data_IF_823273817282
#
_entry.id   IF_823273817282
#
_cell.length_a   1.000
_cell.length_b   1.000
_cell.length_c   1.000
_cell.angle_alpha   90.00
_cell.angle_beta   90.00
_cell.angle_gamma   90.00
#
_symmetry.space_group_name_H-M   'P 1'
#
loop_
_entity.id
_entity.type
_entity.pdbx_description
1 polymer ?
#
# COMPACT_ATOMS: atom_id res chain seq x y z
N UNK A 1 1.54 -7.66 20.82
CA UNK A 1 2.04 -7.77 19.89
C UNK A 1 3.33 -6.94 19.35
N UNK A 2 4.47 -7.08 18.96
CA UNK A 2 5.18 -5.80 18.65
C UNK A 2 4.82 -5.20 17.05
N UNK A 3 5.01 -4.29 17.01
CA UNK A 3 4.66 -3.49 15.88
C UNK A 3 5.90 -3.38 15.13
N UNK A 4 6.70 -4.15 15.16
CA UNK A 4 8.05 -4.01 14.57
C UNK A 4 8.45 -5.33 13.71
N UNK A 5 8.99 -5.16 12.72
CA UNK A 5 9.35 -6.56 12.32
C UNK A 5 10.86 -6.98 12.66
N UNK A 6 10.58 -7.97 13.14
CA UNK A 6 11.99 -8.63 13.75
C UNK A 6 11.85 -10.11 13.35
N UNK A 7 12.95 -10.76 13.57
CA UNK A 7 13.21 -12.02 13.29
C UNK A 7 11.76 -12.82 14.34
N UNK A 8 12.11 -12.64 15.56
CA UNK A 8 11.27 -12.71 17.10
C UNK A 8 9.86 -13.00 16.66
N UNK A 9 9.63 -11.38 16.06
CA UNK A 9 8.35 -10.86 16.02
C UNK A 9 7.21 -11.97 14.84
N UNK A 10 8.02 -12.63 13.47
CA UNK A 10 7.49 -13.38 12.53
C UNK A 10 7.58 -14.73 13.17
N UNK A 11 8.38 -15.11 14.14
CA UNK A 11 8.43 -16.27 15.03
C UNK A 11 7.23 -16.43 15.84
N UNK A 12 7.03 -15.46 16.11
CA UNK A 12 5.63 -15.51 17.58
C UNK A 12 4.48 -15.26 16.87
N UNK A 13 4.36 -14.91 15.30
CA UNK A 13 2.88 -14.90 14.37
C UNK A 13 2.91 -16.19 13.77
N UNK A 14 4.01 -16.83 13.37
CA UNK A 14 4.25 -18.59 13.00
C UNK A 14 3.71 -19.06 13.69
N UNK A 15 3.87 -19.15 15.27
CA UNK A 15 3.89 -20.32 16.08
C UNK A 15 2.36 -20.07 16.56
N UNK A 16 1.48 -18.69 16.54
CA UNK A 16 -0.07 -18.89 16.87
C UNK A 16 -0.72 -18.69 15.65
N UNK A 17 0.09 -18.88 14.71
CA UNK A 17 -1.04 -19.14 13.48
C UNK A 17 -2.10 -20.54 13.44
N UNK A 18 -1.96 -21.55 14.39
CA UNK A 18 -3.14 -22.35 14.29
C UNK A 18 -3.91 -21.83 15.37
N UNK A 19 -3.83 -20.69 16.36
CA UNK A 19 -4.88 -20.20 17.23
C UNK A 19 -5.20 -19.13 16.40
N UNK A 20 -4.84 -18.25 15.76
CA UNK A 20 -5.37 -16.59 15.27
C UNK A 20 -5.41 -16.64 14.00
N UNK A 21 -5.10 -17.58 13.13
CA UNK A 21 -5.44 -17.62 11.78
C UNK A 21 -6.53 -17.32 11.12
N UNK A 22 -7.05 -16.81 11.94
CA UNK A 22 -8.95 -17.10 11.27
C UNK A 22 -8.84 -15.08 11.29
N UNK A 23 -8.13 -14.34 12.22
CA UNK A 23 -8.17 -13.51 12.79
C UNK A 23 -8.03 -12.16 12.20
N UNK A 24 -8.46 -11.47 11.59
CA UNK A 24 -8.13 -10.37 10.19
C UNK A 24 -7.40 -9.26 10.66
N UNK A 25 -7.17 -9.37 11.85
CA UNK A 25 -5.91 -8.59 12.58
C UNK A 25 -4.57 -9.01 12.55
N UNK A 26 -4.84 -10.52 13.06
CA UNK A 26 -3.42 -11.11 13.45
C UNK A 26 -2.79 -11.14 11.95
N UNK A 27 -3.95 -11.68 10.63
CA UNK A 27 -3.46 -12.23 9.70
C UNK A 27 -2.75 -10.38 8.99
N UNK A 28 -3.27 -9.79 8.99
CA UNK A 28 -2.39 -8.37 8.69
C UNK A 28 -1.45 -7.89 9.45
N UNK A 29 -1.35 -7.64 10.82
CA UNK A 29 -0.11 -7.83 11.17
C UNK A 29 1.07 -8.54 11.02
N UNK A 30 0.59 -10.06 10.41
CA UNK A 30 1.89 -10.54 10.65
C UNK A 30 2.38 -10.38 9.00
N UNK A 31 1.05 -10.29 8.07
CA UNK A 31 1.42 -10.04 6.45
C UNK A 31 2.55 -8.39 6.41
N UNK A 32 2.52 -7.48 7.66
CA UNK A 32 3.40 -6.27 7.61
C UNK A 32 4.46 -6.73 8.03
N UNK A 33 4.35 -8.00 9.30
CA UNK A 33 5.85 -7.84 9.72
C UNK A 33 6.44 -9.06 8.65
N UNK A 34 6.26 -9.29 8.15
CA UNK A 34 6.76 -10.40 6.36
C UNK A 34 6.98 -9.43 6.08
N UNK A 35 6.36 -9.02 5.13
CA UNK A 35 6.49 -7.58 4.36
C UNK A 35 8.06 -6.88 4.82
N UNK A 36 7.97 -6.54 6.24
CA UNK A 36 9.11 -5.94 6.43
C UNK A 36 10.05 -6.61 6.55
N UNK A 37 10.22 -7.63 6.50
CA UNK A 37 11.21 -8.69 6.53
C UNK A 37 11.89 -9.04 4.75
N UNK A 38 10.87 -8.64 4.41
CA UNK A 38 11.62 -8.48 2.64
C UNK A 38 10.90 -10.39 2.57
N UNK A 39 9.91 -11.13 2.98
CA UNK A 39 9.50 -12.01 3.08
C UNK A 39 8.35 -12.24 1.79
N UNK A 40 8.57 -11.82 0.74
CA UNK A 40 6.81 -11.00 -0.11
C UNK A 40 6.25 -12.27 -0.53
N UNK A 41 6.60 -13.72 -1.01
CA UNK A 41 6.18 -14.34 -0.94
C UNK A 41 5.07 -14.91 -0.14
N UNK A 42 5.67 -15.21 1.50
CA UNK A 42 4.85 -15.58 2.77
C UNK A 42 3.61 -14.44 3.26
N UNK A 43 4.42 -13.37 2.67
CA UNK A 43 3.19 -11.49 3.06
C UNK A 43 2.24 -11.59 2.24
N UNK A 44 2.42 -11.99 1.07
CA UNK A 44 1.63 -12.01 -0.32
C UNK A 44 0.03 -13.36 0.52
N UNK A 45 0.70 -14.37 0.85
CA UNK A 45 0.00 -15.25 0.65
C UNK A 45 -0.81 -15.31 1.92
N UNK A 46 -0.44 -14.55 3.08
CA UNK A 46 -0.61 -14.40 4.26
C UNK A 46 -2.09 -13.08 4.08
N UNK A 47 -1.54 -12.28 3.14
CA UNK A 47 -2.10 -10.85 3.07
C UNK A 47 -3.78 -11.53 2.74
N UNK A 48 -3.69 -12.21 1.30
CA UNK A 48 -4.61 -12.95 0.55
C UNK A 48 -5.49 -13.95 1.40
N UNK A 49 -5.13 -14.47 2.46
CA UNK A 49 -5.85 -14.74 3.93
C UNK A 49 -6.31 -13.95 4.54
N UNK A 50 -6.09 -13.02 4.76
CA UNK A 50 -6.72 -11.40 5.70
C UNK A 50 -7.86 -11.15 4.72
N UNK A 51 -7.55 -11.30 3.43
CA UNK A 51 -8.70 -10.49 2.78
C UNK A 51 -9.84 -11.46 2.47
N UNK A 52 -9.93 -12.76 2.82
CA UNK A 52 -10.47 -13.72 2.67
C UNK A 52 -11.98 -13.50 3.92
N UNK A 53 -11.36 -12.53 4.89
CA UNK A 53 -12.29 -12.52 6.14
C UNK A 53 -12.73 -10.54 5.91
N UNK A 54 -11.76 -9.70 5.75
CA UNK A 54 -11.65 -8.39 5.55
C UNK A 54 -11.55 -7.43 4.34
N UNK A 55 -12.49 -6.86 3.82
CA UNK A 55 -12.41 -5.69 2.81
C UNK A 55 -11.75 -4.67 3.72
N UNK A 56 -10.99 -4.09 3.55
CA UNK A 56 -10.04 -3.64 4.37
C UNK A 56 -9.08 -2.36 3.39
N UNK A 57 -8.91 -1.13 3.75
CA UNK A 57 -7.94 0.09 2.87
C UNK A 57 -6.73 -0.28 3.18
N UNK A 58 -6.14 -0.38 4.21
CA UNK A 58 -4.92 -0.61 4.57
C UNK A 58 -4.06 -2.03 4.07
N UNK A 59 -4.74 -2.93 4.22
CA UNK A 59 -4.61 -4.05 3.57
C UNK A 59 -4.85 -4.20 2.58
N UNK A 60 -5.64 -3.50 1.14
CA UNK A 60 -5.35 -2.97 -0.52
C UNK A 60 -4.24 -2.74 -0.56
N UNK A 61 -3.76 -1.63 0.11
CA UNK A 61 -2.53 -0.79 0.10
C UNK A 61 -0.98 -1.45 -0.04
N UNK A 62 -1.11 -2.36 1.34
CA UNK A 62 -0.34 -3.55 1.68
C UNK A 62 -0.28 -4.41 0.35
N UNK A 63 -1.12 -4.48 -0.04
CA UNK A 63 -1.29 -5.80 -1.59
C UNK A 63 -0.98 -5.19 -2.83
N UNK A 64 -0.91 -3.52 -2.62
CA UNK A 64 -0.45 -3.12 -3.56
C UNK A 64 1.16 -2.92 -3.55
N UNK A 65 1.33 -2.72 -2.50
CA UNK A 65 3.10 -2.76 -2.34
C UNK A 65 3.56 -3.37 -2.07
N UNK A 66 3.39 -4.84 -2.11
CA UNK A 66 3.71 -6.16 -1.80
C UNK A 66 3.87 -6.92 -3.64
N UNK A 67 3.07 -6.50 -4.37
CA UNK A 67 2.82 -6.63 -6.02
C UNK A 67 3.68 -5.69 -6.50
N UNK A 68 4.10 -4.42 -5.89
CA UNK A 68 4.88 -3.53 -6.59
C UNK A 68 6.38 -4.34 -6.54
N UNK A 69 6.34 -4.62 -5.17
CA UNK A 69 8.11 -5.45 -5.15
C UNK A 69 8.16 -6.70 -5.22
N UNK A 70 7.51 -6.87 -5.98
CA UNK A 70 7.46 -8.30 -7.49
C UNK A 70 7.49 -8.14 -8.29
N UNK A 71 7.58 -6.88 -8.86
CA UNK A 71 7.74 -6.30 -10.29
C UNK A 71 6.24 -6.37 -10.94
N UNK A 72 4.93 -7.19 -10.30
CA UNK A 72 4.15 -6.76 -10.73
C UNK A 72 2.77 -5.72 -10.50
N UNK A 73 2.81 -5.21 -11.76
CA UNK A 73 2.62 -3.29 -12.06
C UNK A 73 1.09 -3.39 -11.82
N UNK A 74 0.52 -4.42 -12.78
CA UNK A 74 -0.68 -4.42 -13.27
C UNK A 74 -1.86 -4.58 -11.71
N UNK A 75 -1.04 -5.74 -10.65
CA UNK A 75 -1.92 -6.56 -9.82
C UNK A 75 -1.77 -5.06 -8.73
N UNK A 76 -0.46 -4.43 -8.66
CA UNK A 76 0.17 -3.49 -7.40
C UNK A 76 -0.99 -2.58 -8.08
N UNK A 77 -1.48 -1.56 -9.16
CA UNK A 77 -1.48 -0.54 -9.43
C UNK A 77 -3.59 -1.17 -9.20
N UNK A 78 -4.03 -2.37 -9.54
CA UNK A 78 -5.53 -2.73 -9.15
C UNK A 78 -5.72 -2.34 -7.79
N UNK A 79 -5.07 -3.17 -6.85
CA UNK A 79 -5.18 -2.82 -5.42
C UNK A 79 -4.95 -1.45 -4.87
N UNK A 80 -4.53 -0.59 -5.51
CA UNK A 80 -3.79 0.55 -5.23
C UNK A 80 -5.37 1.59 -5.52
N UNK A 81 -5.73 1.49 -6.67
CA UNK A 81 -7.42 1.65 -7.44
C UNK A 81 -7.83 1.45 -5.96
N UNK A 82 -8.43 0.09 -5.71
CA UNK A 82 -9.47 -0.38 -4.65
C UNK A 82 -9.04 0.37 -3.33
N UNK A 83 -8.63 0.53 -3.03
CA UNK A 83 -7.89 1.34 -1.99
C UNK A 83 -8.55 3.12 -1.97
N UNK A 84 -8.20 3.32 -3.11
CA UNK A 84 -8.73 4.82 -3.66
C UNK A 84 -10.40 5.11 -3.61
N UNK A 85 -10.83 3.69 -4.08
CA UNK A 85 -11.97 3.74 -4.26
C UNK A 85 -13.01 3.03 -2.65
N UNK A 86 -12.62 2.96 -1.59
CA UNK A 86 -12.21 2.37 -0.59
C UNK A 86 -12.68 3.99 0.31
N UNK A 87 -11.88 4.69 0.18
CA UNK A 87 -11.29 5.75 1.00
C UNK A 87 -10.82 7.03 -0.12
N UNK A 88 -12.00 7.78 -0.96
CA UNK A 88 -11.82 8.62 -1.88
C UNK A 88 -11.66 9.97 -1.52
N UNK A 89 -11.24 10.16 -0.25
CA UNK A 89 -10.73 11.57 0.60
C UNK A 89 -9.61 11.25 0.61
N UNK A 90 -8.62 10.36 0.71
CA UNK A 90 -7.21 10.04 1.16
C UNK A 90 -6.45 9.88 -0.60
N UNK A 91 -5.48 10.71 0.00
CA UNK A 91 -4.16 11.10 -1.13
C UNK A 91 -3.25 9.83 -1.34
N UNK A 92 -3.11 8.91 -0.39
CA UNK A 92 -2.16 7.88 -0.60
C UNK A 92 -2.33 6.92 -1.52
N UNK A 93 -3.04 6.82 -2.38
CA UNK A 93 -3.52 6.00 -3.22
C UNK A 93 -3.03 6.16 -4.31
N UNK A 94 -3.83 7.24 -4.25
CA UNK A 94 -3.07 8.49 -5.70
C UNK A 94 -1.47 8.26 -6.08
N UNK A 95 -1.15 9.04 -4.63
CA UNK A 95 0.24 9.19 -5.34
C UNK A 95 0.98 7.70 -5.22
N UNK A 96 0.67 6.76 -4.65
CA UNK A 96 1.53 5.25 -4.62
C UNK A 96 0.98 5.02 -6.61
N UNK A 97 -0.12 5.37 -6.56
CA UNK A 97 -0.44 5.27 -8.53
C UNK A 97 0.35 5.91 -9.11
N UNK A 98 0.48 6.98 -8.74
CA UNK A 98 1.53 8.49 -9.37
C UNK A 98 2.60 7.93 -9.72
N UNK A 99 3.11 6.95 -8.41
CA UNK A 99 4.96 6.74 -8.37
C UNK A 99 5.30 5.72 -9.10
N UNK A 100 3.80 5.03 -9.34
CA UNK A 100 4.21 3.45 -9.90
C UNK A 100 4.48 4.06 -11.43
N UNK A 101 3.54 4.60 -11.74
CA UNK A 101 3.71 5.16 -13.61
C UNK A 101 4.92 5.86 -13.57
N UNK A 102 5.73 6.54 -12.67
CA UNK A 102 6.85 7.16 -12.83
C UNK A 102 7.77 5.82 -12.91
N UNK A 103 7.57 5.25 -12.33
CA UNK A 103 8.87 3.79 -11.85
C UNK A 103 8.93 3.33 -13.28
N UNK A 104 7.73 2.88 -14.13
CA UNK A 104 7.37 1.79 -15.11
C UNK A 104 8.00 2.90 -16.33
N UNK A 105 8.28 4.40 -16.05
CA UNK A 105 8.45 5.03 -17.00
C UNK A 105 7.28 5.48 -18.13
N UNK A 106 6.15 5.28 -17.52
CA UNK A 106 4.77 5.99 -18.34
C UNK A 106 4.38 7.35 -17.86
N UNK A 107 5.11 8.49 -18.53
CA UNK A 107 5.20 9.79 -17.71
C UNK A 107 3.75 10.38 -18.38
N UNK A 108 3.14 10.32 -19.73
CA UNK A 108 1.68 10.62 -19.45
C UNK A 108 0.39 10.30 -18.53
N UNK A 109 0.46 8.81 -18.52
CA UNK A 109 -0.20 8.29 -16.94
C UNK A 109 0.41 9.28 -15.81
N UNK A 110 1.27 9.15 -15.39
CA UNK A 110 2.62 9.82 -14.17
C UNK A 110 1.73 11.55 -14.30
N UNK A 111 1.60 11.94 -15.23
CA UNK A 111 1.19 13.38 -15.34
C UNK A 111 -0.29 13.28 -15.11
N UNK A 112 -1.00 12.56 -15.57
CA UNK A 112 -2.23 12.87 -15.07
C UNK A 112 -2.67 12.58 -13.98
N UNK A 113 -2.35 11.75 -13.40
CA UNK A 113 -2.11 11.42 -12.13
C UNK A 113 -1.82 12.92 -11.27
N UNK A 114 -0.31 12.95 -11.68
CA UNK A 114 0.01 14.21 -10.39
C UNK A 114 -1.05 15.55 -11.04
N UNK A 115 -1.92 15.63 -12.04
CA UNK A 115 -2.96 17.02 -12.34
C UNK A 115 -3.87 16.50 -11.44
N UNK A 116 -4.08 15.20 -11.29
CA UNK A 116 -5.39 15.20 -10.55
C UNK A 116 -5.56 15.46 -9.01
N UNK A 117 -3.57 14.80 -8.53
CA UNK A 117 -3.81 15.03 -7.11
C UNK A 117 -4.10 16.72 -6.78
N UNK A 118 -2.94 16.92 -7.75
CA UNK A 118 -3.34 18.75 -7.45
C UNK A 118 -4.49 19.29 -7.18
N UNK A 119 -5.39 19.01 -7.91
CA UNK A 119 -6.70 19.35 -8.29
C UNK A 119 -7.77 18.68 -7.27
N UNK A 120 -7.03 17.91 -5.89
CA UNK A 120 -8.11 17.14 -5.43
C UNK A 120 -8.28 18.05 -4.61
N UNK A 121 -9.47 18.18 -4.16
CA UNK A 121 -10.28 19.23 -2.92
C UNK A 121 -9.58 18.72 -1.49
N UNK A 122 -8.69 19.38 -0.54
CA UNK A 122 -8.31 18.62 0.79
C UNK A 122 -9.91 18.60 1.92
N UNK A 123 -10.18 17.64 2.10
CA UNK A 123 -11.02 17.52 3.64
C UNK A 123 -10.63 17.89 4.72
N UNK A 124 -9.83 17.21 4.92
CA UNK A 124 -9.03 17.37 6.00
C UNK A 124 -6.91 17.57 5.65
N UNK A 125 -6.97 18.80 6.09
CA UNK A 125 -5.45 18.84 5.86
C UNK A 125 -4.14 17.76 6.96
N UNK A 126 -3.49 17.43 6.29
CA UNK A 126 -2.43 16.57 6.94
C UNK A 126 -0.86 16.87 6.13
N UNK A 127 0.32 16.89 7.63
CA UNK A 127 1.48 16.91 6.36
C UNK A 127 1.44 15.88 5.54
N UNK A 128 1.10 14.42 5.04
CA UNK A 128 0.87 13.41 4.15
C UNK A 128 0.88 14.44 2.79
N UNK A 129 -0.45 15.14 3.12
CA UNK A 129 -0.82 15.53 1.64
C UNK A 129 -0.15 17.11 1.61
N UNK A 130 0.51 17.85 2.33
CA UNK A 130 1.61 18.52 1.72
C UNK A 130 2.50 18.07 1.09
N UNK A 131 2.94 16.82 1.99
CA UNK A 131 4.23 16.14 1.27
C UNK A 131 4.13 15.53 0.11
N UNK A 132 2.73 15.24 -0.14
CA UNK A 132 2.50 14.61 -1.56
C UNK A 132 2.32 16.00 -2.51
N UNK A 133 1.57 17.10 -2.02
CA UNK A 133 0.99 17.47 -3.35
C UNK A 133 2.92 18.57 -3.71
N UNK A 134 3.72 18.74 -2.85
CA UNK A 134 4.76 19.73 -3.15
C UNK A 134 5.72 18.26 -3.71
N UNK A 135 5.90 16.97 -3.84
CA UNK A 135 6.52 16.49 -4.45
C UNK A 135 6.09 16.30 -5.75
N UNK A 136 4.88 16.38 -5.58
CA UNK A 136 4.63 16.17 -7.02
C UNK A 136 4.38 17.54 -7.89
N UNK A 137 4.12 19.04 -7.10
CA UNK A 137 4.65 20.15 -8.13
C UNK A 137 6.53 19.71 -8.34
N UNK A 138 7.37 19.56 -7.54
CA UNK A 138 8.35 19.43 -7.68
C UNK A 138 9.04 18.25 -8.67
N UNK A 139 8.15 17.24 -9.34
CA UNK A 139 8.47 16.50 -10.21
C UNK A 139 8.16 16.93 -11.51
N UNK A 140 7.35 17.70 -11.59
CA UNK A 140 6.33 18.73 -12.59
C UNK A 140 7.62 19.47 -13.35
N UNK A 141 8.15 20.40 -12.30
CA UNK A 141 8.57 21.29 -13.14
C UNK A 141 10.33 20.75 -13.34
N UNK A 142 10.67 19.62 -13.23
CA UNK A 142 11.90 19.42 -13.17
C UNK A 142 11.72 18.85 -14.59
N UNK A 143 10.51 18.80 -15.40
CA UNK A 143 10.57 18.70 -16.36
C UNK A 143 10.52 19.41 -17.72
#
# INVERSE_FOLDING_TARGET
>A
IAYFPTNENVRAYKDLMPILGDDPYFLYNYAVALYGKGCLEESLNVALQCRTYWADYDLELLLGDIYLDKNEHIEAESHYRKASFMCPSRFTPLYKIYSLYRRIGDGKEATAMAQLILEKPIKIQSNTIDFIKAQVRRDLELK
#
